data_IF_568217396407
#
_entry.id   IF_568217396407
#
_cell.length_a   1.000
_cell.length_b   1.000
_cell.length_c   1.000
_cell.angle_alpha   90.00
_cell.angle_beta   90.00
_cell.angle_gamma   90.00
#
_symmetry.space_group_name_H-M   'P 1'
#
loop_
_entity.id
_entity.type
_entity.pdbx_description
1 polymer ?
#
# COMPACT_ATOMS: atom_id res chain seq x y z
N UNK A 1 -71.73 40.00 13.39
CA UNK A 1 -70.62 40.37 14.29
C UNK A 1 -69.59 38.91 14.29
N UNK A 2 -69.17 38.76 13.17
CA UNK A 2 -67.12 38.49 13.80
C UNK A 2 -66.99 37.49 14.93
N UNK A 3 -66.73 36.33 14.69
CA UNK A 3 -64.84 36.24 13.52
C UNK A 3 -63.68 35.63 14.64
N UNK A 4 -63.65 33.99 14.05
CA UNK A 4 -62.46 33.42 14.32
C UNK A 4 -62.24 32.26 13.91
N UNK A 5 -61.96 31.91 12.57
CA UNK A 5 -61.02 30.63 12.94
C UNK A 5 -59.71 30.79 13.45
N UNK A 6 -58.99 30.10 14.06
CA UNK A 6 -57.70 29.93 14.39
C UNK A 6 -57.40 28.48 13.98
N UNK A 7 -56.41 27.89 13.32
CA UNK A 7 -56.04 26.65 12.67
C UNK A 7 -54.36 26.64 14.00
N UNK A 8 -54.18 25.34 14.08
CA UNK A 8 -53.57 24.63 14.53
C UNK A 8 -51.78 25.33 14.66
N UNK A 9 -51.56 24.78 15.85
CA UNK A 9 -49.59 24.93 16.30
C UNK A 9 -49.06 23.49 16.33
N UNK A 10 -48.72 23.23 15.18
CA UNK A 10 -47.55 21.69 15.15
C UNK A 10 -46.45 22.93 15.88
N UNK A 11 -46.18 22.07 16.68
CA UNK A 11 -45.21 22.30 17.38
C UNK A 11 -43.95 21.53 16.97
N UNK A 12 -43.16 22.33 15.71
CA UNK A 12 -41.95 21.89 14.80
C UNK A 12 -40.52 22.73 15.82
N UNK A 13 -40.15 21.82 16.74
CA UNK A 13 -38.98 22.21 17.57
C UNK A 13 -38.07 22.59 15.99
N UNK A 14 -37.61 23.66 15.64
CA UNK A 14 -37.04 24.16 14.54
C UNK A 14 -35.32 23.83 15.00
N UNK A 15 -34.99 22.37 14.83
CA UNK A 15 -33.60 22.34 14.77
C UNK A 15 -33.00 22.69 13.23
N UNK A 16 -32.76 24.11 13.64
CA UNK A 16 -31.64 24.75 12.67
C UNK A 16 -30.94 23.89 11.74
N UNK A 17 -31.46 23.27 10.55
CA UNK A 17 -30.81 22.50 9.91
C UNK A 17 -29.25 23.11 9.41
N UNK A 18 -28.00 22.20 9.61
CA UNK A 18 -26.65 23.04 9.37
C UNK A 18 -26.16 23.94 8.18
N UNK A 19 -26.63 23.72 7.45
CA UNK A 19 -27.19 24.38 6.03
C UNK A 19 -27.30 25.92 6.50
N UNK A 20 -28.28 25.73 7.57
CA UNK A 20 -29.05 27.95 7.94
C UNK A 20 -27.61 28.48 8.92
N UNK A 21 -26.77 27.19 9.81
CA UNK A 21 -25.95 27.86 9.97
C UNK A 21 -24.74 28.25 9.54
N UNK A 22 -24.10 27.71 8.23
CA UNK A 22 -23.38 28.08 7.64
C UNK A 22 -22.65 29.12 7.04
N UNK A 23 -23.79 30.21 6.78
CA UNK A 23 -23.22 31.52 6.45
C UNK A 23 -22.81 32.25 8.09
N UNK A 24 -23.01 31.72 9.38
CA UNK A 24 -22.80 32.25 10.39
C UNK A 24 -21.39 31.74 10.78
N UNK A 25 -20.97 31.12 10.16
CA UNK A 25 -19.53 30.89 10.44
C UNK A 25 -17.95 31.41 10.00
N UNK A 26 -18.78 32.67 9.18
CA UNK A 26 -18.03 33.55 8.67
C UNK A 26 -17.24 32.47 6.98
N UNK A 27 -16.54 33.69 6.06
CA UNK A 27 -16.29 33.44 5.20
C UNK A 27 -14.61 32.53 5.24
N UNK A 28 -14.41 31.70 4.34
CA UNK A 28 -13.25 31.40 3.87
C UNK A 28 -11.88 32.10 4.25
N UNK A 29 -11.55 32.27 5.64
CA UNK A 29 -10.48 33.27 6.08
C UNK A 29 -8.97 33.09 4.91
N UNK A 30 -8.49 34.05 5.51
CA UNK A 30 -6.44 34.12 5.00
C UNK A 30 -5.98 33.16 5.90
N UNK A 31 -6.47 32.80 6.73
CA UNK A 31 -5.87 31.72 7.88
C UNK A 31 -6.04 30.46 7.24
N UNK A 32 -7.33 30.10 7.04
CA UNK A 32 -7.70 28.85 6.54
C UNK A 32 -6.82 28.62 5.01
N UNK A 33 -7.08 29.66 4.45
CA UNK A 33 -6.02 29.23 2.87
C UNK A 33 -4.53 28.86 3.54
N UNK A 34 -4.07 29.62 4.26
CA UNK A 34 -2.86 29.29 4.62
C UNK A 34 -2.48 28.15 5.00
N UNK A 35 -3.38 27.60 5.68
CA UNK A 35 -3.33 26.19 6.44
C UNK A 35 -4.01 25.34 5.53
N UNK A 36 -4.45 25.49 4.59
CA UNK A 36 -4.87 24.56 3.67
C UNK A 36 -3.38 23.98 2.37
N UNK A 37 -2.88 25.73 2.31
CA UNK A 37 -1.19 25.27 1.43
C UNK A 37 -0.85 24.62 2.20
N UNK A 38 -0.29 24.67 3.95
CA UNK A 38 0.65 23.86 4.39
C UNK A 38 0.23 22.36 4.59
N UNK A 39 -0.82 22.18 4.34
CA UNK A 39 -1.19 20.63 4.74
C UNK A 39 -1.40 19.91 3.16
N UNK A 40 -1.55 21.04 1.95
CA UNK A 40 -1.08 19.87 0.69
C UNK A 40 0.07 19.11 0.81
N UNK A 41 1.60 19.24 0.92
CA UNK A 41 2.76 18.72 1.18
C UNK A 41 2.39 17.25 2.16
N UNK A 42 1.64 17.69 3.30
CA UNK A 42 1.60 16.30 4.07
C UNK A 42 0.56 15.20 3.79
N UNK A 43 -0.58 16.12 2.81
CA UNK A 43 -1.62 14.75 2.99
C UNK A 43 -0.99 14.27 1.30
N UNK A 44 0.07 14.98 0.33
CA UNK A 44 0.90 14.16 -0.61
C UNK A 44 1.52 13.62 -0.52
N UNK A 45 1.94 13.52 0.75
CA UNK A 45 3.28 12.38 1.54
C UNK A 45 2.45 11.34 2.14
N UNK A 46 1.25 11.91 2.71
CA UNK A 46 0.38 10.36 3.28
C UNK A 46 -0.01 9.34 1.97
N UNK A 47 -0.84 10.14 1.16
CA UNK A 47 -1.17 9.43 -0.28
C UNK A 47 -0.25 8.67 -0.94
N UNK A 48 1.08 8.98 -0.94
CA UNK A 48 2.47 8.29 -1.37
C UNK A 48 2.35 6.68 -0.40
N UNK A 49 2.52 7.24 1.06
CA UNK A 49 2.75 6.00 2.01
C UNK A 49 1.22 5.03 1.71
N UNK A 50 0.50 5.42 1.47
CA UNK A 50 -0.74 4.58 1.28
C UNK A 50 -0.20 3.82 0.24
N UNK A 51 -0.14 4.56 -0.62
CA UNK A 51 -0.29 4.27 -2.29
C UNK A 51 0.95 2.93 -2.27
N UNK A 52 2.06 3.32 -1.18
CA UNK A 52 3.45 2.24 -1.75
C UNK A 52 3.03 0.51 -1.58
N UNK A 53 2.02 0.61 -0.73
CA UNK A 53 1.73 -0.69 -0.67
C UNK A 53 1.56 -1.72 -1.80
N UNK A 54 0.81 -0.88 -2.83
CA UNK A 54 0.78 -1.28 -4.12
C UNK A 54 1.80 -1.49 -5.15
N UNK A 55 3.14 -0.96 -5.01
CA UNK A 55 3.97 -0.64 -5.54
C UNK A 55 5.19 -1.76 -5.06
N UNK A 56 4.97 -1.98 -3.87
CA UNK A 56 5.42 -3.38 -2.81
C UNK A 56 5.17 -4.67 -3.41
N UNK A 57 3.89 -4.80 -3.98
CA UNK A 57 3.68 -6.03 -4.11
C UNK A 57 3.37 -6.74 -5.80
N UNK A 58 3.56 -5.17 -6.49
CA UNK A 58 3.26 -5.26 -7.69
C UNK A 58 3.80 -6.70 -8.23
N UNK A 59 3.56 -7.30 -9.27
CA UNK A 59 4.34 -7.90 -10.30
C UNK A 59 4.42 -8.00 -11.51
N UNK A 60 4.85 -8.07 -12.33
CA UNK A 60 4.74 -7.88 -13.88
C UNK A 60 4.15 -8.82 -14.78
N UNK A 61 2.81 -8.62 -15.69
CA UNK A 61 2.09 -9.60 -16.50
C UNK A 61 3.00 -10.47 -17.18
N UNK A 62 4.17 -10.09 -17.46
CA UNK A 62 5.12 -10.61 -18.51
C UNK A 62 5.81 -11.36 -17.48
N UNK A 63 6.31 -13.01 -16.85
CA UNK A 63 7.10 -13.91 -16.27
C UNK A 63 6.91 -14.84 -16.98
N UNK A 64 8.33 -15.30 -16.84
CA UNK A 64 8.95 -17.04 -16.91
C UNK A 64 9.55 -17.73 -16.43
N UNK A 65 9.51 -18.98 -16.26
CA UNK A 65 10.67 -19.87 -15.68
C UNK A 65 12.34 -20.06 -15.79
N UNK A 66 13.13 -19.42 -14.74
CA UNK A 66 14.17 -19.36 -14.94
C UNK A 66 14.88 -20.82 -15.40
N UNK A 67 15.28 -21.23 -16.46
CA UNK A 67 16.16 -22.13 -16.10
C UNK A 67 17.73 -22.05 -16.52
N UNK A 68 18.47 -22.92 -15.72
CA UNK A 68 19.67 -22.39 -15.40
C UNK A 68 21.01 -22.76 -16.57
N UNK A 69 20.36 -23.82 -17.62
CA UNK A 69 20.74 -24.68 -18.49
C UNK A 69 20.57 -23.51 -19.64
N UNK A 70 19.55 -22.61 -19.70
CA UNK A 70 19.20 -21.84 -21.38
C UNK A 70 19.08 -20.40 -21.06
N UNK A 71 19.99 -20.05 -19.79
CA UNK A 71 20.29 -18.89 -19.53
C UNK A 71 21.17 -17.41 -20.79
N UNK A 72 22.03 -18.63 -21.45
CA UNK A 72 23.11 -17.78 -22.72
C UNK A 72 22.51 -17.84 -23.56
N UNK A 73 21.06 -18.22 -23.73
CA UNK A 73 19.86 -18.32 -25.00
C UNK A 73 19.31 -16.66 -25.08
N UNK A 74 18.86 -16.65 -26.24
CA UNK A 74 17.94 -15.36 -26.13
C UNK A 74 16.30 -15.66 -25.85
N UNK A 75 15.63 -14.73 -25.13
CA UNK A 75 14.35 -14.52 -24.63
C UNK A 75 13.29 -15.85 -25.45
N UNK A 76 13.48 -15.55 -27.01
CA UNK A 76 12.25 -15.92 -27.41
C UNK A 76 12.59 -17.74 -27.26
N UNK A 77 13.84 -18.25 -27.72
CA UNK A 77 14.30 -19.34 -27.95
C UNK A 77 14.31 -20.11 -26.35
N UNK A 78 14.59 -19.13 -25.25
CA UNK A 78 14.61 -19.69 -23.68
C UNK A 78 12.37 -20.16 -23.53
N UNK A 79 11.78 -19.28 -24.12
CA UNK A 79 10.14 -19.47 -24.18
C UNK A 79 9.85 -20.73 -25.09
N UNK A 80 10.65 -21.03 -26.58
CA UNK A 80 10.23 -21.84 -27.54
C UNK A 80 10.48 -22.96 -26.76
N UNK A 81 11.47 -23.65 -26.41
CA UNK A 81 12.14 -24.72 -25.82
C UNK A 81 12.10 -25.12 -24.28
N UNK A 82 11.73 -24.22 -23.48
CA UNK A 82 11.48 -24.07 -21.51
C UNK A 82 10.16 -24.44 -21.07
N UNK A 83 9.24 -23.44 -22.20
CA UNK A 83 7.76 -23.35 -21.73
C UNK A 83 6.83 -23.77 -22.40
N UNK A 84 5.83 -24.93 -21.84
CA UNK A 84 4.55 -24.65 -22.36
C UNK A 84 3.75 -24.02 -22.45
N UNK A 85 3.18 -24.34 -24.35
CA UNK A 85 2.20 -23.58 -24.28
C UNK A 85 0.57 -23.89 -24.23
N UNK A 86 -0.19 -22.76 -23.32
CA UNK A 86 -1.72 -23.11 -23.27
C UNK A 86 -2.25 -22.31 -24.09
N UNK A 87 -3.38 -22.33 -25.28
CA UNK A 87 -4.00 -21.86 -25.94
C UNK A 87 -3.18 -20.71 -26.92
N UNK A 88 -2.10 -20.71 -27.78
CA UNK A 88 -1.20 -20.05 -28.03
C UNK A 88 -0.45 -19.09 -27.03
N UNK A 89 -0.52 -19.08 -25.53
CA UNK A 89 0.09 -18.27 -24.65
C UNK A 89 1.45 -19.14 -23.69
N UNK A 90 2.23 -18.80 -23.68
CA UNK A 90 3.09 -19.06 -22.96
C UNK A 90 2.61 -19.57 -21.26
N UNK A 91 3.14 -20.59 -20.56
CA UNK A 91 2.60 -20.46 -19.29
C UNK A 91 3.60 -20.26 -18.38
N UNK A 92 2.79 -19.22 -17.01
CA UNK A 92 3.85 -18.36 -16.18
C UNK A 92 4.47 -19.33 -15.29
N UNK A 93 3.56 -20.42 -14.98
CA UNK A 93 3.68 -20.99 -13.96
C UNK A 93 4.35 -22.94 -14.10
N UNK A 94 4.76 -23.61 -14.97
CA UNK A 94 5.02 -24.87 -15.81
C UNK A 94 6.35 -24.52 -16.05
N UNK A 95 7.27 -25.08 -16.16
CA UNK A 95 8.25 -25.76 -17.20
C UNK A 95 8.43 -27.00 -17.33
N UNK A 96 9.41 -27.22 -18.62
CA UNK A 96 9.25 -28.65 -18.93
C UNK A 96 10.52 -29.54 -18.08
N UNK A 97 9.84 -30.25 -18.02
CA UNK A 97 11.22 -31.62 -17.18
C UNK A 97 11.63 -32.57 -18.00
N UNK A 98 12.90 -31.96 -18.52
CA UNK A 98 13.45 -32.93 -19.64
C UNK A 98 15.13 -32.37 -19.51
N UNK A 99 16.17 -32.80 -19.98
CA UNK A 99 17.71 -32.33 -20.16
C UNK A 99 17.71 -31.59 -21.06
N UNK A 100 17.78 -30.47 -20.61
CA UNK A 100 18.05 -29.20 -21.25
C UNK A 100 19.71 -29.35 -22.32
N UNK A 101 20.93 -30.28 -21.58
CA UNK A 101 21.99 -29.88 -21.85
C UNK A 101 21.79 -30.95 -23.35
N UNK A 102 20.94 -31.86 -23.30
CA UNK A 102 21.16 -33.10 -24.41
C UNK A 102 20.23 -32.35 -25.31
N UNK A 103 19.15 -31.55 -24.86
CA UNK A 103 18.14 -30.49 -25.92
C UNK A 103 19.15 -30.01 -26.82
N UNK A 104 19.90 -29.07 -26.05
CA UNK A 104 21.24 -27.86 -26.73
C UNK A 104 22.18 -28.89 -27.80
N UNK A 105 22.36 -30.13 -27.23
CA UNK A 105 23.47 -30.67 -27.94
C UNK A 105 22.56 -31.05 -29.24
N UNK A 106 21.27 -31.56 -28.97
CA UNK A 106 20.65 -32.09 -30.45
C UNK A 106 20.37 -30.83 -31.15
N UNK A 107 20.49 -29.44 -30.72
CA UNK A 107 19.91 -28.44 -31.37
C UNK A 107 18.49 -27.99 -31.43
N UNK A 108 18.20 -28.97 -31.00
CA UNK A 108 16.87 -28.36 -30.40
C UNK A 108 16.32 -27.32 -30.04
N UNK A 109 15.39 -26.58 -31.25
CA UNK A 109 14.67 -24.81 -30.89
C UNK A 109 13.47 -24.87 -30.54
N UNK A 110 12.60 -25.69 -30.69
CA UNK A 110 11.29 -26.16 -29.89
C UNK A 110 11.19 -27.25 -29.02
N UNK A 111 10.22 -27.21 -27.99
CA UNK A 111 10.10 -27.90 -27.51
C UNK A 111 9.20 -29.29 -27.71
N UNK A 112 9.37 -30.40 -26.97
CA UNK A 112 8.15 -30.95 -27.90
C UNK A 112 6.84 -31.88 -26.67
N UNK A 113 5.27 -31.72 -27.30
CA UNK A 113 4.56 -31.00 -26.50
C UNK A 113 4.35 -32.07 -25.36
N UNK A 114 4.93 -33.43 -25.93
CA UNK A 114 5.11 -34.93 -24.60
C UNK A 114 5.74 -34.63 -23.69
N UNK A 115 6.74 -33.99 -23.21
CA UNK A 115 7.48 -33.78 -22.37
C UNK A 115 6.69 -33.50 -20.51
N UNK A 116 7.15 -33.74 -20.17
CA UNK A 116 6.28 -33.76 -18.40
C UNK A 116 6.64 -32.41 -18.22
N UNK A 117 5.77 -31.96 -17.35
CA UNK A 117 5.70 -30.62 -16.72
C UNK A 117 5.87 -30.83 -15.55
N UNK A 118 6.83 -29.97 -14.99
CA UNK A 118 6.92 -29.14 -12.91
C UNK A 118 6.44 -27.75 -12.77
N UNK A 119 6.43 -27.42 -12.15
CA UNK A 119 6.26 -26.30 -11.24
C UNK A 119 7.63 -25.59 -11.12
N UNK A 120 7.89 -24.24 -11.70
CA UNK A 120 8.54 -23.60 -11.57
C UNK A 120 8.83 -23.39 -10.14
N UNK A 121 10.12 -23.12 -9.43
CA UNK A 121 10.58 -22.48 -8.38
C UNK A 121 11.40 -21.08 -8.69
N UNK A 122 11.94 -20.75 -9.72
CA UNK A 122 12.33 -19.32 -9.75
C UNK A 122 12.10 -18.63 -10.87
N UNK A 123 11.92 -17.39 -11.22
CA UNK A 123 11.50 -16.36 -11.96
C UNK A 123 12.33 -15.93 -13.03
N UNK A 124 12.30 -15.13 -13.90
CA UNK A 124 12.87 -13.98 -14.85
C UNK A 124 11.51 -13.61 -14.75
N UNK A 125 11.60 -11.89 -14.62
CA UNK A 125 10.37 -10.84 -14.80
C UNK A 125 10.44 -9.96 -15.78
N UNK A 126 9.71 -9.41 -16.77
CA UNK A 126 10.16 -8.30 -17.41
C UNK A 126 10.19 -6.97 -16.94
N UNK A 127 11.09 -6.57 -17.24
CA UNK A 127 11.59 -5.22 -16.66
C UNK A 127 10.94 -3.59 -17.88
N UNK A 128 10.04 -4.29 -18.76
CA UNK A 128 9.62 -3.38 -19.37
C UNK A 128 8.35 -2.48 -18.91
N UNK A 129 7.58 -3.20 -18.14
CA UNK A 129 6.38 -2.78 -17.61
C UNK A 129 6.27 -1.99 -15.83
N UNK A 130 7.59 -2.72 -15.55
CA UNK A 130 7.84 -2.78 -14.11
C UNK A 130 9.60 -2.44 -13.90
N UNK A 131 10.09 -1.48 -14.11
CA UNK A 131 11.81 -1.12 -14.30
C UNK A 131 12.61 -1.37 -12.93
N UNK A 132 11.53 -1.65 -11.38
CA UNK A 132 12.26 -1.74 -10.27
C UNK A 132 11.86 -3.26 -9.60
N UNK A 133 12.34 -4.11 -8.86
CA UNK A 133 12.44 -5.60 -8.09
C UNK A 133 11.63 -4.77 -6.96
N UNK A 134 10.45 -5.57 -7.18
CA UNK A 134 9.00 -5.54 -5.34
C UNK A 134 9.77 -6.46 -5.08
N UNK A 135 9.06 -6.64 -3.54
CA UNK A 135 9.20 -7.72 -2.52
C UNK A 135 8.32 -8.60 -3.34
N UNK A 136 7.23 -8.42 -4.07
CA UNK A 136 6.88 -9.83 -4.93
C UNK A 136 8.05 -10.78 -5.95
N UNK A 137 8.29 -9.90 -6.56
CA UNK A 137 9.39 -10.65 -7.55
C UNK A 137 10.54 -10.96 -6.46
N UNK A 138 11.10 -10.44 -5.87
CA UNK A 138 12.53 -10.78 -4.72
C UNK A 138 11.98 -11.99 -4.28
N UNK A 139 11.17 -12.67 -3.93
CA UNK A 139 10.48 -13.94 -3.28
C UNK A 139 9.66 -14.70 -3.79
N UNK A 140 9.02 -14.42 -5.00
CA UNK A 140 8.39 -14.65 -6.14
C UNK A 140 7.01 -15.19 -5.50
N UNK A 141 6.08 -14.29 -5.20
CA UNK A 141 5.33 -14.70 -5.01
C UNK A 141 4.16 -14.39 -6.26
N UNK A 142 4.39 -15.92 -7.33
CA UNK A 142 3.65 -15.87 -8.25
C UNK A 142 3.19 -17.32 -8.09
N UNK A 143 2.18 -17.66 -9.47
CA UNK A 143 1.43 -18.85 -8.82
C UNK A 143 0.93 -19.50 -8.07
N UNK A 144 1.78 -20.30 -6.85
CA UNK A 144 1.15 -20.91 -6.15
C UNK A 144 0.62 -20.22 -5.02
N UNK A 145 2.12 -18.75 -4.90
CA UNK A 145 2.39 -18.18 -3.89
C UNK A 145 1.51 -16.89 -3.96
N UNK A 146 0.82 -16.52 -4.89
CA UNK A 146 0.00 -15.42 -5.35
C UNK A 146 -0.90 -14.64 -4.71
N UNK A 147 -1.13 -15.43 -3.63
CA UNK A 147 -2.50 -14.96 -2.45
C UNK A 147 -1.25 -14.06 -1.55
N UNK A 148 0.23 -14.28 -1.27
CA UNK A 148 1.02 -13.80 0.33
C UNK A 148 1.12 -12.22 -0.21
N UNK A 149 1.20 -11.72 -1.78
CA UNK A 149 1.35 -10.17 -1.56
C UNK A 149 -0.10 -9.52 -1.19
N UNK A 150 -1.72 -10.09 -1.81
CA UNK A 150 -3.17 -9.25 -1.36
C UNK A 150 -2.70 -9.65 0.15
N UNK A 151 -2.27 -10.94 0.72
CA UNK A 151 -2.42 -11.19 2.19
C UNK A 151 -1.60 -9.80 2.90
N UNK A 152 -0.43 -9.66 2.29
CA UNK A 152 -0.01 -8.68 3.03
C UNK A 152 -0.42 -7.53 3.29
N UNK A 153 -1.21 -7.11 2.15
CA UNK A 153 -1.67 -5.70 1.95
C UNK A 153 -3.36 -6.18 2.99
N UNK A 154 -3.97 -7.01 3.35
CA UNK A 154 -4.83 -7.35 3.95
C UNK A 154 -4.41 -7.07 5.21
N UNK A 155 -3.53 -7.54 6.45
CA UNK A 155 -2.67 -7.87 7.26
C UNK A 155 -2.67 -6.26 7.61
N UNK A 156 -1.62 -5.16 6.37
CA UNK A 156 -1.28 -3.97 6.63
C UNK A 156 -3.10 -3.25 7.19
N UNK A 157 -4.04 -3.54 6.63
CA UNK A 157 -5.03 -2.85 6.85
C UNK A 157 -6.22 -3.28 8.08
N UNK A 158 -5.63 -4.40 8.62
CA UNK A 158 -6.09 -5.04 10.00
C UNK A 158 -5.30 -4.03 10.95
N UNK A 159 -4.17 -3.76 10.49
CA UNK A 159 -3.50 -3.00 11.20
C UNK A 159 -3.64 -1.83 11.88
N UNK A 160 -4.43 -1.16 10.65
CA UNK A 160 -5.00 0.23 11.01
C UNK A 160 -6.54 -0.42 11.44
N UNK A 161 -6.95 -0.67 11.15
CA UNK A 161 -7.99 -0.85 12.12
C UNK A 161 -8.03 -0.66 13.82
N UNK A 162 -7.19 -1.82 14.22
CA UNK A 162 -6.35 -1.92 15.28
C UNK A 162 -5.66 -1.03 16.34
N UNK A 163 -4.89 -0.33 15.31
CA UNK A 163 -3.82 0.65 15.85
C UNK A 163 -4.96 1.97 15.79
N UNK A 164 -5.99 2.04 15.38
CA UNK A 164 -7.25 3.35 15.55
C UNK A 164 -7.92 3.23 16.56
N UNK A 165 -8.18 2.06 17.36
CA UNK A 165 -7.97 1.50 18.57
C UNK A 165 -7.67 1.95 19.85
N UNK A 166 -6.24 1.26 19.52
CA UNK A 166 -5.40 1.71 20.39
C UNK A 166 -4.88 3.22 20.88
N UNK A 167 -4.50 3.66 19.42
CA UNK A 167 -4.08 5.27 19.48
C UNK A 167 -5.41 6.08 19.84
N UNK A 168 -6.69 5.57 19.07
CA UNK A 168 -7.74 6.29 19.15
C UNK A 168 -7.73 6.44 21.28
N UNK A 169 -7.58 5.39 21.80
CA UNK A 169 -8.08 5.16 23.25
C UNK A 169 -6.91 6.13 23.69
N UNK A 170 -5.80 6.07 23.27
CA UNK A 170 -4.62 6.61 23.72
C UNK A 170 -4.60 8.40 23.69
N UNK A 171 -5.13 8.76 22.49
CA UNK A 171 -5.62 10.22 22.18
C UNK A 171 -6.38 10.56 22.85
N UNK A 172 -7.48 10.06 23.47
CA UNK A 172 -8.88 10.71 24.51
C UNK A 172 -8.04 10.54 25.67
N UNK A 173 -7.06 9.88 26.20
CA UNK A 173 -6.78 9.70 27.69
C UNK A 173 -5.25 10.38 27.86
N UNK A 174 -3.86 10.30 27.28
CA UNK A 174 -2.74 11.07 27.08
C UNK A 174 -2.96 12.11 26.13
N UNK A 175 -3.84 12.18 25.64
CA UNK A 175 -3.81 14.02 24.36
C UNK A 175 -3.49 12.86 23.04
N UNK A 176 -3.73 13.69 22.26
CA UNK A 176 -3.62 14.11 20.90
C UNK A 176 -2.15 13.63 20.42
N UNK A 177 -1.51 14.58 21.07
CA UNK A 177 0.24 14.88 20.54
C UNK A 177 0.64 13.49 20.99
N UNK A 178 0.57 12.96 22.14
CA UNK A 178 1.37 11.98 22.56
C UNK A 178 1.13 10.72 21.93
N UNK A 179 0.09 10.71 21.25
CA UNK A 179 -0.50 9.39 20.79
C UNK A 179 0.01 9.52 19.35
N UNK A 180 0.24 10.95 18.46
CA UNK A 180 0.21 10.43 17.19
C UNK A 180 2.20 10.68 17.19
N UNK A 181 2.78 10.90 18.34
CA UNK A 181 4.00 10.62 18.33
C UNK A 181 4.34 9.29 18.25
N UNK A 182 3.72 8.47 18.80
CA UNK A 182 3.92 6.85 19.50
C UNK A 182 3.23 6.22 18.26
N UNK A 183 2.48 6.65 17.32
CA UNK A 183 1.98 6.04 16.03
C UNK A 183 2.97 6.33 15.13
N UNK A 184 3.78 7.31 14.95
CA UNK A 184 4.96 7.72 14.22
C UNK A 184 6.09 6.81 14.56
N UNK A 185 6.41 6.81 15.43
CA UNK A 185 7.28 5.85 16.39
C UNK A 185 6.94 4.70 15.90
N UNK A 186 6.09 3.71 16.14
CA UNK A 186 5.76 2.05 15.01
C UNK A 186 5.66 2.37 14.16
N UNK A 187 5.42 3.55 13.12
CA UNK A 187 5.88 3.27 11.31
C UNK A 187 7.32 3.19 11.30
N UNK A 188 7.97 4.35 12.03
CA UNK A 188 9.74 3.63 11.78
C UNK A 188 10.04 2.65 12.29
N UNK A 189 9.73 2.01 13.40
CA UNK A 189 10.45 0.82 13.70
C UNK A 189 9.80 -0.22 12.70
N UNK A 190 8.61 -0.31 12.41
CA UNK A 190 8.28 -1.30 11.52
C UNK A 190 8.86 -1.00 9.77
N UNK A 191 8.98 0.00 9.56
CA UNK A 191 9.38 0.75 8.26
C UNK A 191 11.06 -0.22 8.13
N UNK A 192 11.59 -0.03 9.09
CA UNK A 192 13.38 -0.18 9.66
C UNK A 192 13.43 -1.77 9.80
N UNK A 193 12.14 -2.19 10.48
CA UNK A 193 12.59 -3.96 10.48
C UNK A 193 11.87 -4.74 8.86
N UNK A 194 11.08 -3.75 8.56
CA UNK A 194 10.75 -4.42 7.04
C UNK A 194 11.81 -4.54 6.02
N UNK A 195 13.02 -3.87 5.93
CA UNK A 195 14.35 -4.11 5.36
C UNK A 195 14.75 -5.32 5.62
N UNK A 196 15.16 -6.05 7.12
CA UNK A 196 15.65 -7.27 7.32
C UNK A 196 14.78 -8.22 7.38
N UNK A 197 13.79 -8.31 6.63
CA UNK A 197 12.63 -8.95 6.78
C UNK A 197 13.22 -10.38 5.42
N UNK A 198 13.12 -11.76 5.83
CA UNK A 198 14.14 -12.70 5.16
C UNK A 198 12.48 -13.40 5.10
N UNK A 199 11.30 -13.44 5.34
CA UNK A 199 10.49 -14.52 5.58
C UNK A 199 8.96 -13.55 5.67
N UNK A 200 7.98 -14.49 4.53
CA UNK A 200 6.79 -13.77 4.54
C UNK A 200 6.22 -13.68 5.99
N UNK A 201 6.21 -14.31 7.12
CA UNK A 201 6.22 -13.89 8.48
C UNK A 201 5.99 -12.76 9.24
N UNK A 202 7.71 -12.55 8.87
CA UNK A 202 8.36 -11.45 9.82
C UNK A 202 8.19 -9.89 8.98
N UNK A 203 8.06 -10.07 7.29
CA UNK A 203 7.02 -8.88 6.52
C UNK A 203 5.75 -8.34 6.92
N UNK A 204 5.00 -10.10 7.08
CA UNK A 204 3.37 -9.58 7.41
C UNK A 204 3.34 -8.96 9.21
N UNK A 205 4.36 -9.56 10.00
CA UNK A 205 4.28 -8.50 11.03
C UNK A 205 4.55 -7.52 11.01
N UNK A 206 6.02 -6.41 10.22
CA UNK A 206 6.25 -5.57 10.19
C UNK A 206 5.03 -4.78 9.47
N UNK A 207 4.62 -5.17 8.56
CA UNK A 207 3.15 -4.72 7.81
C UNK A 207 2.04 -3.77 8.52
N UNK A 208 2.16 -5.25 10.01
CA UNK A 208 1.02 -4.82 10.54
C UNK A 208 1.08 -3.75 11.59
N UNK A 209 2.41 -3.79 12.22
CA UNK A 209 2.86 -2.69 12.78
C UNK A 209 2.89 -1.19 12.06
N UNK A 210 3.40 -1.37 10.48
CA UNK A 210 3.31 -0.14 10.14
C UNK A 210 1.93 0.09 10.06
N UNK A 211 0.80 -0.83 9.75
CA UNK A 211 -0.52 -0.38 9.48
C UNK A 211 -1.20 0.21 10.56
N UNK A 212 -0.61 0.00 12.39
CA UNK A 212 -1.33 0.54 13.63
C UNK A 212 -1.14 1.88 13.26
N UNK A 213 -0.05 2.84 12.56
CA UNK A 213 0.44 3.93 12.42
C UNK A 213 -0.79 4.71 10.88
N UNK A 214 -1.01 4.04 10.06
CA UNK A 214 -1.82 4.49 8.83
C UNK A 214 -2.73 5.33 9.13
N UNK A 215 -3.93 5.62 9.96
CA UNK A 215 -5.02 6.13 9.92
C UNK A 215 -4.86 7.25 11.29
N UNK A 216 -3.43 7.02 12.22
CA UNK A 216 -3.67 7.93 13.06
C UNK A 216 -3.02 8.95 12.86
N UNK A 217 -2.28 8.98 11.78
CA UNK A 217 -1.78 10.86 11.63
C UNK A 217 -2.65 11.84 10.93
N UNK A 218 -3.69 11.61 10.54
CA UNK A 218 -4.66 12.26 9.86
C UNK A 218 -5.72 13.09 10.52
N UNK A 219 -6.45 12.43 11.21
CA UNK A 219 -7.55 12.73 12.13
C UNK A 219 -6.81 13.77 13.02
N UNK A 220 -5.94 13.69 13.90
CA UNK A 220 -5.41 14.05 15.11
C UNK A 220 -5.22 15.26 14.65
N UNK A 221 -3.82 15.18 13.59
CA UNK A 221 -3.11 16.39 12.72
C UNK A 221 -4.21 17.59 12.24
N UNK A 222 -5.57 17.15 11.66
CA UNK A 222 -6.08 18.17 10.85
C UNK A 222 -6.98 18.85 12.59
N UNK A 223 -7.20 18.35 13.52
CA UNK A 223 -7.83 18.65 14.82
C UNK A 223 -6.97 19.40 15.46
N UNK A 224 -5.47 19.10 15.60
CA UNK A 224 -4.31 20.07 16.57
C UNK A 224 -4.14 21.54 15.77
N UNK A 225 -4.12 20.90 14.06
CA UNK A 225 -4.29 22.51 13.19
C UNK A 225 -4.84 23.82 13.60
N UNK A 226 -6.58 22.53 13.73
CA UNK A 226 -7.76 23.77 13.94
C UNK A 226 -7.67 24.57 14.89
N UNK A 227 -7.52 23.73 16.25
CA UNK A 227 -7.65 24.43 17.62
C UNK A 227 -6.42 24.73 18.55
N UNK A 228 -5.16 25.29 17.72
CA UNK A 228 -3.96 25.88 18.22
C UNK A 228 -2.96 26.74 17.02
N UNK A 229 -3.34 27.79 17.10
CA UNK A 229 -3.02 28.71 16.23
C UNK A 229 -1.63 29.51 16.23
N UNK A 230 -0.80 28.96 16.95
CA UNK A 230 0.68 29.47 16.94
C UNK A 230 1.69 28.53 17.16
N UNK A 231 1.58 27.15 16.09
CA UNK A 231 3.00 26.24 16.56
C UNK A 231 2.94 25.74 15.28
N UNK A 232 3.36 26.31 14.22
CA UNK A 232 3.78 26.08 12.94
C UNK A 232 5.34 24.72 12.86
N UNK A 233 6.03 24.64 14.20
CA UNK A 233 7.06 24.05 14.47
C UNK A 233 6.23 22.50 14.47
N UNK A 234 5.49 22.43 14.77
CA UNK A 234 4.96 21.16 15.32
C UNK A 234 4.17 20.34 14.10
N UNK A 235 3.80 21.33 13.33
CA UNK A 235 3.43 20.61 11.90
C UNK A 235 4.66 20.59 10.80
N UNK A 236 5.70 21.04 11.11
CA UNK A 236 6.93 20.56 10.55
C UNK A 236 7.25 19.25 10.76
N UNK A 237 8.21 19.10 12.53
CA UNK A 237 8.11 18.21 13.14
C UNK A 237 7.42 16.85 12.73
N UNK A 238 6.28 17.13 12.99
CA UNK A 238 5.44 15.61 12.18
C UNK A 238 5.09 15.78 10.66
N UNK A 239 5.45 16.57 9.42
CA UNK A 239 5.57 16.32 8.20
C UNK A 239 7.18 15.75 8.12
N UNK A 240 8.16 16.16 8.68
CA UNK A 240 9.10 15.66 8.94
C UNK A 240 9.24 14.46 9.03
N UNK A 241 8.88 13.68 10.43
CA UNK A 241 8.62 12.46 10.94
C UNK A 241 7.90 11.76 9.52
N UNK A 242 6.98 12.06 9.00
CA UNK A 242 6.35 11.20 8.27
C UNK A 242 7.16 11.21 6.23
N UNK A 243 7.63 12.01 6.56
CA UNK A 243 8.80 12.12 5.19
C UNK A 243 9.99 10.90 5.50
N UNK A 244 10.15 11.03 6.63
CA UNK A 244 11.94 9.78 6.80
C UNK A 244 10.77 8.12 7.27
N UNK A 245 10.06 8.51 7.66
CA UNK A 245 9.26 7.33 7.67
C UNK A 245 8.69 6.63 6.06
N UNK A 246 8.46 7.63 5.46
CA UNK A 246 8.22 7.49 3.85
C UNK A 246 9.34 7.25 3.31
N UNK A 247 10.77 7.78 3.46
CA UNK A 247 12.03 7.84 2.97
C UNK A 247 12.85 6.31 3.25
N UNK A 248 12.45 6.03 4.63
CA UNK A 248 12.59 4.62 5.09
C UNK A 248 12.22 3.87 4.42
N UNK A 249 10.76 3.88 4.09
CA UNK A 249 10.29 2.64 3.34
C UNK A 249 10.26 2.57 2.00
N UNK A 250 10.82 3.99 0.99
CA UNK A 250 11.54 3.48 -0.24
C UNK A 250 13.03 3.15 -0.27
N UNK A 251 13.47 3.63 0.32
CA UNK A 251 14.93 2.92 0.55
C UNK A 251 15.36 1.58 0.77
N UNK A 252 13.88 1.28 1.59
CA UNK A 252 14.40 -0.04 1.42
C UNK A 252 14.19 -1.30 0.49
N UNK A 253 13.56 -0.81 -0.61
CA UNK A 253 14.03 -1.06 -2.04
C UNK A 253 15.05 -0.75 -2.93
#
# INVERSE_FOLDING_TARGET
MEGNRAPASKDKENCLSFDEFLPYMGEFGLYQKRLVVYLIPFFFLWAFIYFTQIFLIVVPNDHWCRIAELQDLSKEEQLKLGIPKVKDEYNKCFMYDTNYTEALDRNLTTADENWPQKPCKVWIYDKEQVPYESIATQYNWVCQNDHLGPYSVTIYFLGSIVGGLIFGYAADHWGRLPAVMLSNLCALIGGLLSAFCNSFLWFSITRFVVGLALNNCCIPVYVLISTRSNKFLIDYLLSACCLFAALDCIMVQ
#
